data_IF_975057362466
#
_entry.id   IF_975057362466
#
_cell.length_a   1.000
_cell.length_b   1.000
_cell.length_c   1.000
_cell.angle_alpha   90.00
_cell.angle_beta   90.00
_cell.angle_gamma   90.00
#
_symmetry.space_group_name_H-M   'P 1'
#
loop_
_entity.id
_entity.type
_entity.pdbx_description
1 polymer ?
#
# COMPACT_ATOMS: atom_id res chain seq x y z
N UNK A 1 -12.28 -2.43 15.22
CA UNK A 1 -12.33 -0.80 15.15
C UNK A 1 -13.38 -0.54 13.67
N UNK A 2 -14.20 0.56 14.17
CA UNK A 2 -14.82 1.42 13.14
C UNK A 2 -14.49 2.21 12.94
N UNK A 3 -14.56 2.54 11.58
CA UNK A 3 -13.80 4.12 10.96
C UNK A 3 -14.28 5.39 11.87
N UNK A 4 -15.60 5.33 12.24
CA UNK A 4 -16.18 6.22 13.21
C UNK A 4 -15.68 6.37 14.57
N UNK A 5 -14.93 5.99 14.55
CA UNK A 5 -13.89 5.91 16.25
C UNK A 5 -13.26 7.12 16.48
N UNK A 6 -13.27 8.26 16.92
CA UNK A 6 -12.53 9.48 17.32
C UNK A 6 -11.40 9.54 18.37
N UNK A 7 -11.53 8.02 19.35
CA UNK A 7 -10.50 7.86 20.02
C UNK A 7 -9.31 7.53 20.21
N UNK A 8 -8.20 8.54 20.09
CA UNK A 8 -6.61 8.53 19.78
C UNK A 8 -5.99 7.05 20.53
N UNK A 9 -6.80 6.62 21.65
CA UNK A 9 -6.19 5.60 22.33
C UNK A 9 -6.36 4.01 21.74
N UNK A 10 -7.67 4.21 21.19
CA UNK A 10 -7.85 3.06 20.66
C UNK A 10 -7.29 2.84 19.61
N UNK A 11 -6.82 3.66 18.75
CA UNK A 11 -5.80 3.61 17.63
C UNK A 11 -4.70 3.32 17.55
N UNK A 12 -4.01 3.56 19.24
CA UNK A 12 -2.80 3.44 19.09
C UNK A 12 -2.45 1.92 19.49
N UNK A 13 -3.53 1.41 20.09
CA UNK A 13 -4.03 0.36 20.72
C UNK A 13 -3.94 -0.34 19.82
N UNK A 14 -4.77 0.02 18.26
CA UNK A 14 -5.07 -1.11 17.59
C UNK A 14 -3.68 -0.99 16.34
N UNK A 15 -2.59 -0.25 16.17
CA UNK A 15 -1.58 0.18 16.15
C UNK A 15 -0.59 -0.77 16.72
N UNK A 16 -0.70 -0.90 18.39
CA UNK A 16 0.04 -1.64 18.78
C UNK A 16 0.15 -3.18 18.60
N UNK A 17 -0.91 -3.51 18.92
CA UNK A 17 -1.62 -4.96 18.42
C UNK A 17 -1.69 -5.34 16.90
N UNK A 18 -1.03 -4.54 15.88
CA UNK A 18 -1.06 -5.44 14.52
C UNK A 18 0.37 -6.34 14.39
N UNK A 19 1.27 -5.84 14.66
CA UNK A 19 2.23 -7.16 15.05
C UNK A 19 1.76 -8.23 15.11
N UNK A 20 0.91 -8.46 16.53
CA UNK A 20 0.83 -9.62 17.23
C UNK A 20 -0.52 -10.26 15.90
N UNK A 21 -1.57 -8.99 15.10
CA UNK A 21 -2.18 -9.56 14.42
C UNK A 21 -1.39 -10.11 13.15
N UNK A 22 -0.68 -9.89 12.56
CA UNK A 22 0.15 -10.14 11.75
C UNK A 22 0.53 -11.75 11.54
N UNK A 23 1.28 -11.80 12.66
CA UNK A 23 1.60 -13.48 13.47
C UNK A 23 0.21 -14.28 13.51
N UNK A 24 -0.47 -13.57 14.12
CA UNK A 24 -1.81 -14.76 14.30
C UNK A 24 -2.43 -15.21 12.94
N UNK A 25 -2.30 -14.50 11.62
CA UNK A 25 -2.70 -15.21 10.44
C UNK A 25 -2.04 -16.13 10.12
N UNK A 26 -0.97 -17.15 10.72
CA UNK A 26 -0.05 -17.73 10.54
C UNK A 26 0.25 -18.25 8.96
N UNK A 27 0.79 -17.02 8.15
CA UNK A 27 0.86 -17.37 7.21
C UNK A 27 2.18 -17.44 6.93
N UNK A 28 2.89 -18.55 6.09
CA UNK A 28 4.58 -18.10 5.96
C UNK A 28 4.95 -16.74 5.03
N UNK A 29 6.09 -16.92 5.42
CA UNK A 29 6.83 -15.47 4.84
C UNK A 29 6.40 -14.39 5.48
N UNK A 30 5.03 -14.27 5.42
CA UNK A 30 4.39 -12.88 5.78
C UNK A 30 4.80 -11.60 6.82
N UNK A 31 5.05 -12.18 7.88
CA UNK A 31 5.99 -11.76 8.89
C UNK A 31 7.16 -10.67 8.44
N UNK A 32 7.99 -11.36 7.21
CA UNK A 32 9.19 -10.64 6.95
C UNK A 32 9.03 -9.90 5.64
N UNK A 33 7.96 -10.31 4.88
CA UNK A 33 7.57 -9.34 3.98
C UNK A 33 6.67 -8.15 4.65
N UNK A 34 6.02 -8.03 5.82
CA UNK A 34 5.44 -7.27 6.35
C UNK A 34 6.42 -6.16 7.17
N UNK A 35 7.56 -6.76 7.75
CA UNK A 35 8.86 -6.19 8.48
C UNK A 35 9.92 -5.32 7.17
N UNK A 36 9.83 -5.98 6.04
CA UNK A 36 10.49 -5.39 4.55
C UNK A 36 9.71 -4.30 4.45
N UNK A 37 8.21 -4.11 4.27
CA UNK A 37 7.17 -2.81 3.44
C UNK A 37 7.36 -1.94 4.59
N UNK A 38 7.13 -2.38 6.17
CA UNK A 38 7.12 -1.28 7.12
C UNK A 38 7.87 -0.20 7.46
N UNK A 39 9.23 -1.48 7.33
CA UNK A 39 10.53 -0.89 8.40
C UNK A 39 11.70 -0.66 7.67
N UNK A 40 11.80 -1.53 5.88
CA UNK A 40 13.04 -1.17 4.94
C UNK A 40 12.79 -0.70 4.04
N UNK A 41 11.69 -0.41 3.24
CA UNK A 41 11.26 0.01 2.32
C UNK A 41 11.21 1.39 2.28
N UNK A 42 10.70 2.23 3.40
CA UNK A 42 10.54 3.42 3.54
C UNK A 42 11.95 3.91 3.43
N UNK A 43 12.82 3.53 4.56
CA UNK A 43 14.25 4.41 4.62
C UNK A 43 14.93 4.53 3.02
N UNK A 44 14.97 3.05 2.56
CA UNK A 44 15.37 2.57 1.28
C UNK A 44 14.97 4.03 0.54
N UNK A 45 13.40 4.33 0.02
CA UNK A 45 13.27 5.24 -0.72
C UNK A 45 13.50 6.57 -0.43
N UNK A 46 13.77 7.20 0.62
CA UNK A 46 13.95 8.19 1.38
C UNK A 46 15.60 8.55 1.10
N UNK A 47 16.15 7.26 1.31
CA UNK A 47 18.11 7.46 1.31
C UNK A 47 17.96 8.27 -0.41
N UNK A 48 17.34 7.35 -1.17
CA UNK A 48 17.73 7.50 -2.64
C UNK A 48 17.73 9.48 -2.84
N UNK A 49 17.48 10.00 -2.40
CA UNK A 49 17.19 11.28 -2.04
C UNK A 49 18.06 11.96 -3.00
N UNK A 50 18.40 13.03 -4.75
CA UNK A 50 16.33 13.59 -4.48
C UNK A 50 16.01 12.81 -5.26
N UNK A 51 16.45 11.68 -6.21
CA UNK A 51 15.62 11.21 -6.97
C UNK A 51 14.87 9.39 -6.63
N UNK A 52 14.30 9.87 -5.10
CA UNK A 52 13.86 8.11 -4.91
C UNK A 52 13.21 7.58 -5.78
N UNK A 53 13.42 6.32 -5.84
CA UNK A 53 12.98 5.41 -7.04
C UNK A 53 12.66 3.98 -6.32
N UNK A 54 12.27 3.38 -6.70
CA UNK A 54 11.65 1.40 -6.28
C UNK A 54 12.41 0.86 -7.64
N UNK A 55 12.95 -0.04 -7.04
CA UNK A 55 13.63 -1.23 -7.73
C UNK A 55 12.47 -2.30 -8.23
N UNK A 56 13.19 -2.83 -9.33
CA UNK A 56 12.45 -4.38 -9.48
C UNK A 56 12.40 -5.28 -8.67
N UNK A 57 13.29 -5.72 -8.03
CA UNK A 57 13.09 -6.46 -6.62
C UNK A 57 12.69 -5.90 -5.59
N UNK A 58 12.73 -4.69 -5.44
CA UNK A 58 11.61 -4.08 -4.31
C UNK A 58 10.19 -4.14 -4.42
N UNK A 59 9.87 -3.96 -5.90
CA UNK A 59 8.39 -4.21 -6.37
C UNK A 59 8.08 -5.28 -6.23
N UNK A 60 8.80 -6.78 -6.55
CA UNK A 60 8.35 -7.82 -6.63
C UNK A 60 7.92 -7.99 -4.75
N UNK A 61 9.14 -8.15 -4.20
CA UNK A 61 8.76 -7.84 -2.36
C UNK A 61 7.45 -7.15 -2.41
N UNK A 62 7.37 -5.92 -2.37
CA UNK A 62 6.01 -5.62 -2.10
C UNK A 62 4.34 -6.52 -2.64
N UNK A 63 5.00 -6.50 -3.91
CA UNK A 63 3.58 -7.19 -4.37
C UNK A 63 3.36 -8.85 -4.10
N UNK A 64 4.22 -9.60 -3.56
CA UNK A 64 4.69 -10.58 -2.61
C UNK A 64 3.89 -10.24 -1.18
N UNK A 65 4.10 -9.58 -0.71
CA UNK A 65 3.45 -9.17 0.40
C UNK A 65 2.17 -8.48 0.17
N UNK A 66 1.81 -7.83 -0.45
CA UNK A 66 0.53 -7.12 -0.38
C UNK A 66 -0.46 -8.53 -1.24
N UNK A 67 0.32 -9.35 -1.92
CA UNK A 67 -0.75 -10.78 -2.57
C UNK A 67 -1.06 -11.35 -0.93
N UNK A 68 -0.19 -12.21 -0.47
CA UNK A 68 -0.15 -12.49 0.93
C UNK A 68 -0.89 -12.29 1.94
N UNK A 69 -0.79 -10.87 2.24
CA UNK A 69 -1.84 -10.47 3.29
C UNK A 69 -3.30 -10.05 2.88
N UNK A 70 -3.57 -9.59 1.48
CA UNK A 70 -5.07 -9.53 1.10
C UNK A 70 -6.09 -10.89 1.30
N UNK A 71 -7.29 -10.22 1.58
CA UNK A 71 -8.36 -11.41 1.72
C UNK A 71 -8.59 -12.34 0.79
N UNK A 72 -7.72 -11.74 -0.85
CA UNK A 72 -8.25 -12.62 -1.59
C UNK A 72 -7.86 -14.39 -1.32
N UNK A 73 -6.99 -14.54 -0.68
CA UNK A 73 -6.74 -16.01 0.09
C UNK A 73 -8.11 -16.52 0.45
N UNK A 74 -9.01 -16.10 0.73
CA UNK A 74 -10.07 -17.04 1.06
C UNK A 74 -10.82 -17.66 -0.63
N UNK A 75 -10.09 -18.03 -1.38
CA UNK A 75 -10.28 -19.53 -2.24
C UNK A 75 -9.65 -20.55 -0.90
N UNK A 76 -11.27 -21.39 -0.41
CA UNK A 76 -10.73 -22.23 0.38
C UNK A 76 -9.93 -23.56 -0.25
N UNK A 77 -8.59 -23.01 -0.30
CA UNK A 77 -8.14 -24.45 -1.35
C UNK A 77 -6.53 -24.26 -0.80
N UNK A 78 -5.82 -24.68 -0.35
CA UNK A 78 -4.51 -24.98 0.01
C UNK A 78 -3.16 -24.51 -1.28
N UNK A 79 -3.78 -24.59 -1.82
CA UNK A 79 -3.25 -23.60 -3.70
C UNK A 79 -3.25 -22.39 -3.11
N UNK A 80 -2.07 -21.80 -2.46
CA UNK A 80 -1.84 -20.51 -3.13
C UNK A 80 -2.57 -19.92 -4.56
N UNK A 81 -3.62 -19.62 -5.11
CA UNK A 81 -3.80 -18.88 -6.43
C UNK A 81 -2.80 -18.05 -6.29
N UNK A 82 -1.78 -18.40 -6.71
CA UNK A 82 -0.40 -17.48 -7.48
C UNK A 82 -1.55 -17.15 -8.38
N UNK A 83 -1.40 -16.03 -8.96
CA UNK A 83 -1.78 -15.14 -9.72
C UNK A 83 -0.66 -14.99 -10.52
N UNK A 84 0.27 -16.28 -11.61
CA UNK A 84 1.91 -16.20 -11.64
C UNK A 84 2.03 -15.10 -12.31
N UNK A 85 0.65 -14.96 -14.07
CA UNK A 85 0.75 -13.75 -14.59
C UNK A 85 0.76 -11.91 -13.78
N UNK A 86 0.66 -12.13 -12.80
CA UNK A 86 0.62 -10.91 -11.65
C UNK A 86 2.31 -10.30 -11.48
N UNK A 87 2.91 -11.51 -11.02
CA UNK A 87 4.12 -11.68 -10.71
C UNK A 87 4.91 -11.41 -11.99
N UNK A 88 4.09 -12.38 -13.32
CA UNK A 88 5.36 -12.74 -14.51
C UNK A 88 5.20 -11.17 -14.93
N UNK A 89 4.30 -10.35 -15.15
CA UNK A 89 4.25 -8.87 -15.53
C UNK A 89 5.51 -8.32 -14.70
N UNK A 90 5.15 -8.29 -13.70
CA UNK A 90 6.73 -7.66 -12.52
C UNK A 90 7.83 -8.11 -12.60
N UNK A 91 8.30 -9.92 -13.33
CA UNK A 91 9.05 -10.02 -13.64
C UNK A 91 9.81 -9.60 -15.11
N UNK A 92 9.01 -9.08 -15.65
CA UNK A 92 8.89 -8.88 -17.17
C UNK A 92 9.44 -7.57 -17.54
N UNK A 93 8.75 -6.77 -16.38
CA UNK A 93 8.89 -5.31 -16.31
C UNK A 93 10.64 -5.17 -16.49
N UNK A 94 11.23 -4.27 -16.94
CA UNK A 94 12.83 -3.33 -17.27
C UNK A 94 12.87 -2.76 -16.01
N UNK A 95 14.25 -2.81 -15.55
CA UNK A 95 14.52 -1.76 -14.38
C UNK A 95 14.20 -0.93 -14.79
N UNK A 96 14.55 0.09 -15.79
CA UNK A 96 15.09 1.21 -15.87
C UNK A 96 13.45 1.87 -16.13
N UNK A 97 12.63 0.92 -16.82
CA UNK A 97 10.84 1.67 -16.72
C UNK A 97 10.66 1.31 -15.24
N UNK A 98 10.94 0.76 -14.58
CA UNK A 98 10.47 0.73 -13.16
C UNK A 98 11.21 1.85 -12.56
N UNK A 99 12.15 2.07 -12.40
CA UNK A 99 13.00 3.54 -11.90
C UNK A 99 12.20 4.53 -12.24
N UNK A 100 12.29 4.88 -13.83
CA UNK A 100 11.83 6.00 -14.54
C UNK A 100 10.27 6.52 -13.71
N UNK A 101 9.30 5.37 -13.93
CA UNK A 101 7.77 5.67 -13.77
C UNK A 101 7.92 6.05 -12.23
N UNK A 102 8.38 5.42 -10.89
CA UNK A 102 8.37 5.42 -9.78
C UNK A 102 9.12 6.88 -9.27
N UNK A 103 10.40 7.00 -10.12
CA UNK A 103 10.59 9.00 -10.03
C UNK A 103 9.02 10.21 -10.25
N UNK A 104 9.21 9.64 -11.56
CA UNK A 104 7.89 10.21 -12.01
C UNK A 104 6.90 10.57 -11.22
N UNK A 105 6.54 9.56 -10.72
CA UNK A 105 5.21 9.67 -9.64
C UNK A 105 5.66 10.30 -8.43
N UNK A 106 7.13 9.86 -7.88
CA UNK A 106 6.98 10.71 -6.58
C UNK A 106 7.49 11.64 -6.67
N UNK A 107 8.31 12.39 -7.68
CA UNK A 107 7.83 13.51 -8.43
C UNK A 107 6.69 14.17 -8.46
N UNK A 108 5.60 13.70 -8.85
CA UNK A 108 4.57 14.27 -8.98
C UNK A 108 3.54 14.17 -7.86
N UNK A 109 4.05 13.96 -6.78
CA UNK A 109 3.27 14.28 -5.51
C UNK A 109 2.83 15.40 -5.40
N UNK A 110 1.94 16.22 -4.63
CA UNK A 110 0.77 15.71 -4.01
C UNK A 110 -0.16 15.36 -4.46
N UNK A 111 0.20 15.37 -6.06
CA UNK A 111 -1.35 14.80 -7.14
C UNK A 111 -1.24 13.36 -7.35
N UNK A 112 -2.24 12.81 -6.97
CA UNK A 112 -2.92 11.75 -6.86
C UNK A 112 -2.93 11.25 -8.33
N UNK A 113 -3.45 11.51 -9.25
CA UNK A 113 -4.23 11.21 -10.03
C UNK A 113 -3.23 11.13 -10.99
N UNK A 114 -2.22 12.06 -11.21
CA UNK A 114 -1.08 12.19 -11.86
C UNK A 114 0.03 10.90 -11.32
N UNK A 115 0.18 11.01 -10.29
CA UNK A 115 0.91 9.65 -9.62
C UNK A 115 0.62 8.06 -9.77
N UNK A 116 -1.01 8.06 -9.81
CA UNK A 116 -1.34 7.17 -10.65
C UNK A 116 -1.24 6.34 -11.68
N UNK A 117 -1.04 7.64 -12.65
CA UNK A 117 -1.15 7.49 -13.83
C UNK A 117 0.17 7.16 -14.79
N UNK A 118 1.19 8.03 -13.68
CA UNK A 118 2.37 7.69 -13.96
C UNK A 118 3.00 6.51 -13.57
N UNK A 119 2.25 5.51 -12.44
CA UNK A 119 2.44 4.08 -12.04
C UNK A 119 2.11 3.15 -12.88
N UNK A 120 0.27 3.22 -12.99
CA UNK A 120 -0.13 2.71 -13.90
C UNK A 120 0.22 1.93 -15.57
N UNK A 121 1.36 2.35 -16.12
CA UNK A 121 1.91 2.31 -17.20
C UNK A 121 2.58 0.76 -17.03
N UNK A 122 3.33 0.39 -15.86
CA UNK A 122 3.79 -0.55 -15.15
C UNK A 122 2.52 -1.66 -15.57
N UNK A 123 3.05 -2.66 -16.72
CA UNK A 123 2.44 -3.62 -16.41
C UNK A 123 1.97 -4.65 -15.14
N UNK A 124 0.57 -4.77 -14.60
CA UNK A 124 0.72 -5.63 -13.31
C UNK A 124 0.97 -4.24 -12.46
N UNK A 125 0.82 -3.22 -12.42
CA UNK A 125 0.82 -1.94 -11.46
C UNK A 125 -0.76 -1.33 -11.50
N UNK A 126 -1.68 -1.76 -10.89
CA UNK A 126 -2.97 -0.68 -11.18
C UNK A 126 -3.22 -0.02 -9.91
N UNK A 127 -4.11 0.94 -9.81
CA UNK A 127 -4.30 1.69 -8.42
C UNK A 127 -3.94 1.05 -7.16
N UNK A 128 -4.71 -0.05 -6.93
CA UNK A 128 -4.09 -0.52 -5.92
C UNK A 128 -2.86 -0.86 -5.10
N UNK A 129 -1.87 -1.26 -6.62
CA UNK A 129 -0.55 -1.51 -6.32
C UNK A 129 0.22 -0.26 -5.98
N UNK A 130 -0.34 0.85 -7.11
CA UNK A 130 0.48 2.56 -7.29
C UNK A 130 0.29 2.77 -5.47
N UNK A 131 -1.28 2.61 -5.51
CA UNK A 131 -1.37 2.91 -3.86
C UNK A 131 -0.33 2.78 -2.78
N UNK A 132 0.04 1.65 -3.20
CA UNK A 132 1.05 0.59 -1.93
C UNK A 132 2.36 1.07 -2.07
N UNK A 133 2.85 0.95 -3.31
CA UNK A 133 4.23 2.08 -3.60
C UNK A 133 4.15 3.53 -3.17
N UNK A 134 3.45 4.37 -3.33
CA UNK A 134 3.05 5.80 -2.71
C UNK A 134 2.80 5.68 -0.91
N UNK A 135 2.42 4.81 -0.25
CA UNK A 135 2.17 4.76 1.18
C UNK A 135 3.40 4.13 1.72
N UNK A 136 4.34 3.99 1.22
CA UNK A 136 5.20 3.31 1.50
C UNK A 136 6.40 4.29 1.25
N UNK A 137 6.11 5.41 0.19
CA UNK A 137 7.07 6.63 0.44
C UNK A 137 6.91 7.79 1.58
N UNK A 138 5.25 8.09 1.24
CA UNK A 138 4.78 9.11 1.30
C UNK A 138 3.24 8.74 1.94
N UNK A 139 3.30 8.00 3.24
CA UNK A 139 1.87 7.36 3.89
C UNK A 139 1.05 8.83 4.19
N UNK A 140 1.12 9.83 4.79
CA UNK A 140 0.83 11.04 4.67
C UNK A 140 -0.09 11.87 3.55
N UNK A 141 0.35 11.70 2.60
CA UNK A 141 0.07 12.10 1.23
C UNK A 141 -1.43 11.35 0.68
N UNK A 142 -0.25 9.96 0.56
CA UNK A 142 -1.26 8.86 -0.74
C UNK A 142 -1.23 7.34 0.12
N UNK A 143 -2.54 7.64 1.08
CA UNK A 143 -2.47 6.33 1.86
C UNK A 143 -2.65 4.64 1.40
N UNK A 144 -2.42 3.95 1.57
CA UNK A 144 -2.55 2.61 1.01
C UNK A 144 -4.22 2.04 0.79
N UNK A 145 -4.64 1.83 -0.22
CA UNK A 145 -6.00 1.39 -0.97
C UNK A 145 -6.07 0.27 -0.25
N UNK A 146 -6.09 -0.54 0.75
CA UNK A 146 -6.72 -1.99 0.85
C UNK A 146 -7.99 -1.94 1.32
N UNK A 147 -9.06 -3.24 0.46
CA UNK A 147 -10.01 -3.74 0.60
C UNK A 147 -10.78 -3.33 1.40
N UNK A 148 -10.48 -3.73 3.06
CA UNK A 148 -10.72 -3.14 4.72
C UNK A 148 -10.62 -1.95 4.80
N UNK A 149 -9.78 -1.20 4.54
CA UNK A 149 -9.98 0.23 4.35
C UNK A 149 -10.77 1.21 3.62
N UNK A 150 -11.31 0.49 2.31
CA UNK A 150 -12.28 1.13 1.10
C UNK A 150 -13.46 0.33 2.29
N UNK A 151 -13.40 -0.60 2.48
CA UNK A 151 -14.83 -1.17 3.32
C UNK A 151 -15.27 -0.11 4.02
N UNK A 152 -14.35 0.13 5.37
CA UNK A 152 -14.42 0.98 6.68
C UNK A 152 -14.76 2.29 6.72
N UNK A 153 -13.91 2.76 5.34
CA UNK A 153 -13.69 4.53 4.88
C UNK A 153 -15.48 5.06 3.93
N UNK A 154 -15.16 3.80 2.75
CA UNK A 154 -16.69 3.94 1.69
C UNK A 154 -17.84 3.36 2.31
N UNK A 155 -17.67 2.30 2.78
CA UNK A 155 -18.64 1.05 2.80
C UNK A 155 -18.94 0.33 1.57
N UNK A 156 -17.45 0.36 0.61
CA UNK A 156 -17.63 -0.33 -0.72
C UNK A 156 -16.25 -0.70 -0.60
N UNK A 157 -16.08 -2.36 -1.12
CA UNK A 157 -14.96 -2.69 -1.13
C UNK A 157 -14.32 -3.47 -2.59
N UNK A 158 -15.34 -2.98 -3.88
CA UNK A 158 -15.04 -3.38 -4.88
C UNK A 158 -14.54 -2.77 -5.85
N UNK A 159 -14.76 -1.50 -5.78
CA UNK A 159 -14.14 -0.22 -6.70
C UNK A 159 -12.88 0.01 -6.96
N UNK A 160 -11.98 -0.42 -7.74
CA UNK A 160 -10.60 0.33 -7.67
C UNK A 160 -10.33 1.26 -8.71
N UNK A 161 -11.37 2.16 -9.04
CA UNK A 161 -11.41 2.71 -10.06
C UNK A 161 -10.43 4.16 -9.39
N UNK A 162 -9.50 5.24 -10.04
CA UNK A 162 -9.33 5.73 -9.87
C UNK A 162 -9.96 6.68 -8.84
N UNK A 163 -11.30 7.12 -9.59
CA UNK A 163 -12.23 7.45 -8.69
C UNK A 163 -12.55 7.85 -6.91
N UNK A 164 -12.72 6.02 -6.92
CA UNK A 164 -12.73 6.03 -5.49
C UNK A 164 -11.33 5.72 -4.60
N UNK A 165 -10.23 5.93 -5.37
CA UNK A 165 -8.90 6.24 -4.80
C UNK A 165 -9.18 7.51 -4.18
N UNK A 166 -9.21 8.37 -4.72
CA UNK A 166 -9.43 9.99 -4.89
C UNK A 166 -10.34 10.17 -3.63
N UNK A 167 -11.47 9.55 -3.25
CA UNK A 167 -12.47 9.87 -2.64
C UNK A 167 -12.18 9.40 -1.16
N UNK A 168 -11.31 8.16 -1.55
CA UNK A 168 -10.53 7.57 -0.27
C UNK A 168 -9.62 8.14 0.78
N UNK A 169 -8.79 8.84 0.26
CA UNK A 169 -7.70 9.81 0.22
C UNK A 169 -8.47 10.89 0.76
N UNK A 170 -9.28 11.86 0.29
CA UNK A 170 -9.91 12.75 0.81
C UNK A 170 -10.74 12.04 2.13
N UNK A 171 -11.34 11.38 2.54
CA UNK A 171 -11.82 10.77 3.36
C UNK A 171 -10.62 10.88 4.69
N UNK A 172 -9.85 9.75 4.20
CA UNK A 172 -8.78 9.45 5.05
C UNK A 172 -8.00 10.80 5.63
N UNK A 173 -7.80 11.62 4.83
CA UNK A 173 -6.35 13.06 4.94
C UNK A 173 -7.88 13.91 6.28
N UNK A 174 -8.97 14.05 5.77
CA UNK A 174 -10.09 14.74 6.46
C UNK A 174 -9.91 13.89 8.03
N UNK A 175 -9.98 12.62 8.23
CA UNK A 175 -10.19 12.07 9.23
C UNK A 175 -9.05 12.20 10.53
N UNK A 176 -7.63 12.39 9.04
CA UNK A 176 -6.45 12.22 10.20
C UNK A 176 -6.32 14.09 10.57
N UNK A 177 -6.59 14.65 10.11
CA UNK A 177 -6.80 16.52 10.78
C UNK A 177 -7.75 16.30 11.54
N UNK A 178 -8.78 15.84 11.34
CA UNK A 178 -10.06 15.96 12.38
C UNK A 178 -9.86 15.04 14.18
N UNK A 179 -8.66 14.20 13.74
CA UNK A 179 -8.55 13.75 15.49
C UNK A 179 -7.17 13.85 15.66
N UNK A 180 -6.70 14.94 16.02
CA UNK A 180 -4.62 14.80 16.03
C UNK A 180 -4.09 13.42 15.70
N UNK A 181 -4.09 12.67 15.38
CA UNK A 181 -3.66 11.08 15.73
C UNK A 181 -2.53 11.30 14.43
N UNK A 182 -2.18 12.12 13.92
CA UNK A 182 -0.83 12.75 12.89
C UNK A 182 0.24 12.56 13.44
N UNK A 183 0.13 12.91 14.76
CA UNK A 183 1.37 13.46 15.61
C UNK A 183 1.84 12.13 16.60
N UNK A 184 0.88 10.99 16.20
CA UNK A 184 1.51 9.85 16.86
C UNK A 184 2.04 8.22 16.19
N UNK A 185 1.84 8.67 15.14
CA UNK A 185 2.26 7.24 14.45
C UNK A 185 3.49 7.34 13.36
N UNK A 186 4.06 8.29 13.55
CA UNK A 186 5.74 8.31 12.77
C UNK A 186 6.85 8.12 14.07
#
# INVERSE_FOLDING_TARGET
>A
MEFKCSDVNLWREALSAYSARIESLNKPDLVSLDSFYRHQLPPLLRGRNPNPHITKSELSQLMKWKLTRGKWSLCFSAEIEFRPRLMDFVSSLDEGTVKSASQKAFQALPDISKVVSELTVLKGVGPATASAILAAYAPEVAPFMSDEAMEAALGSSKDYSLKQYMLFVEKLQAKAKASDIFFAVN
#
